data_IF_414470922752
#
_entry.id   IF_414470922752
#
_cell.length_a   1.000
_cell.length_b   1.000
_cell.length_c   1.000
_cell.angle_alpha   90.00
_cell.angle_beta   90.00
_cell.angle_gamma   90.00
#
_symmetry.space_group_name_H-M   'P 1'
#
loop_
_entity.id
_entity.type
_entity.pdbx_description
1 polymer ?
#
# COMPACT_ATOMS: atom_id res chain seq x y z
N UNK A 1 -22.96 14.21 6.46
CA UNK A 1 -21.31 14.48 6.67
C UNK A 1 -20.96 13.39 7.32
N UNK A 2 -20.44 12.73 7.02
CA UNK A 2 -18.94 12.58 6.28
C UNK A 2 -18.87 11.45 5.28
N UNK A 3 -17.70 12.00 4.42
CA UNK A 3 -17.60 11.46 3.00
C UNK A 3 -16.01 11.12 3.09
N UNK A 4 -15.70 10.44 4.55
CA UNK A 4 -14.09 10.66 4.83
C UNK A 4 -13.80 9.31 4.22
N UNK A 5 -13.21 8.93 3.36
CA UNK A 5 -12.10 8.06 3.24
C UNK A 5 -11.38 7.69 3.95
N UNK A 6 -11.11 6.84 5.01
CA UNK A 6 -10.40 6.00 5.83
C UNK A 6 -8.81 5.54 5.37
N UNK A 7 -9.20 4.67 4.03
CA UNK A 7 -8.06 4.18 3.58
C UNK A 7 -7.13 5.13 2.77
N UNK A 8 -5.67 5.03 3.28
CA UNK A 8 -4.47 5.93 2.29
C UNK A 8 -3.81 4.69 2.42
N UNK A 9 -2.63 5.40 1.56
CA UNK A 9 -0.92 4.89 0.84
C UNK A 9 -0.77 5.69 1.20
N UNK A 10 0.45 5.21 2.04
CA UNK A 10 1.68 5.42 2.46
C UNK A 10 2.91 5.20 1.53
N UNK A 11 3.36 6.32 1.55
CA UNK A 11 5.40 6.22 0.89
C UNK A 11 5.86 6.35 1.99
N UNK A 12 7.06 5.04 1.70
CA UNK A 12 7.86 4.73 3.03
C UNK A 12 9.00 4.76 2.19
N UNK A 13 10.45 4.36 3.02
CA UNK A 13 11.70 3.95 2.65
C UNK A 13 11.99 3.16 3.84
N UNK A 14 12.43 1.89 3.40
CA UNK A 14 13.10 1.32 4.28
C UNK A 14 14.39 0.79 4.25
N UNK A 15 15.07 0.91 5.20
CA UNK A 15 16.67 0.71 5.14
C UNK A 15 17.07 -0.64 6.26
N UNK A 16 17.33 -1.52 5.48
CA UNK A 16 18.23 -2.72 6.12
C UNK A 16 19.50 -2.12 6.41
N UNK A 17 19.91 -2.75 7.43
CA UNK A 17 21.79 -2.32 8.15
C UNK A 17 21.85 -3.50 8.86
N UNK A 18 22.58 -4.56 8.18
CA UNK A 18 23.19 -5.57 8.70
C UNK A 18 24.58 -4.87 9.73
N UNK A 19 24.58 -5.57 11.21
CA UNK A 19 25.10 -4.77 12.25
C UNK A 19 26.69 -5.32 12.25
N UNK A 20 26.87 -7.03 11.94
CA UNK A 20 27.80 -7.47 12.05
C UNK A 20 28.58 -7.80 10.61
N UNK A 21 29.97 -8.04 10.65
CA UNK A 21 30.60 -8.03 9.20
C UNK A 21 30.16 -8.96 8.57
N UNK A 22 30.46 -8.48 7.28
CA UNK A 22 30.85 -7.62 6.35
C UNK A 22 29.31 -6.46 6.64
N UNK A 23 30.02 -5.06 6.65
CA UNK A 23 28.47 -3.98 7.01
C UNK A 23 28.59 -3.42 6.30
N UNK A 24 26.70 -4.17 5.80
CA UNK A 24 26.52 -3.59 4.79
C UNK A 24 25.05 -2.36 5.11
N UNK A 25 24.59 -1.75 3.77
CA UNK A 25 23.35 -0.92 4.08
C UNK A 25 22.56 -0.79 2.70
N UNK A 26 21.21 -1.30 2.89
CA UNK A 26 20.76 -1.08 1.49
C UNK A 26 19.30 0.03 1.82
N UNK A 27 19.36 0.76 1.26
CA UNK A 27 18.14 1.43 1.51
C UNK A 27 16.92 1.12 0.10
N UNK A 28 15.61 1.26 0.52
CA UNK A 28 14.72 1.47 -0.50
C UNK A 28 13.45 1.68 -0.71
N UNK A 29 13.03 2.09 -1.52
CA UNK A 29 11.37 2.87 -1.32
C UNK A 29 10.37 1.90 -1.38
N UNK A 30 9.57 1.79 -0.23
CA UNK A 30 8.35 0.95 -0.94
C UNK A 30 7.27 1.97 -0.57
N UNK A 31 5.68 1.23 -0.52
CA UNK A 31 4.34 1.81 -0.52
C UNK A 31 4.06 0.91 0.32
N UNK A 32 2.83 1.76 1.45
CA UNK A 32 2.29 0.45 2.19
C UNK A 32 0.69 1.17 2.27
N UNK A 33 -0.30 0.29 2.41
CA UNK A 33 -1.56 0.71 2.38
C UNK A 33 -2.66 0.34 3.54
N UNK A 34 -2.84 1.92 3.78
CA UNK A 34 -3.85 1.33 5.06
C UNK A 34 -5.32 1.13 4.20
N UNK A 35 -5.93 -0.18 4.50
CA UNK A 35 -7.79 -0.44 3.72
C UNK A 35 -8.48 -0.24 4.52
N UNK A 36 -9.15 0.25 5.14
CA UNK A 36 -10.72 -0.11 5.39
C UNK A 36 -11.28 -1.33 4.76
N UNK A 37 -11.79 -2.58 4.89
CA UNK A 37 -12.39 -3.49 4.49
C UNK A 37 -13.95 -2.84 4.29
N UNK A 38 -14.91 -2.70 5.38
CA UNK A 38 -15.64 -2.02 4.95
C UNK A 38 -16.13 -0.93 3.61
N UNK A 39 -15.17 -0.01 3.30
CA UNK A 39 -14.62 0.69 2.25
C UNK A 39 -14.46 0.31 0.38
N UNK A 40 -13.95 -1.20 0.95
CA UNK A 40 -13.63 -2.00 -0.64
C UNK A 40 -14.53 -1.89 -1.69
N UNK A 41 -15.60 -2.16 -1.39
CA UNK A 41 -17.03 -2.12 -2.59
C UNK A 41 -17.16 -0.90 -3.02
N UNK A 42 -16.78 0.15 -2.62
CA UNK A 42 -17.08 1.80 -2.57
C UNK A 42 -15.64 2.27 -3.57
N UNK A 43 -14.61 1.91 -3.07
CA UNK A 43 -13.29 2.35 -3.73
C UNK A 43 -13.10 1.60 -4.87
N UNK A 44 -13.84 0.43 -4.94
CA UNK A 44 -13.66 -0.44 -6.45
C UNK A 44 -14.78 0.79 -7.96
N UNK A 45 -15.45 1.51 -6.54
CA UNK A 45 -16.44 2.16 -7.80
C UNK A 45 -15.77 3.65 -8.14
N UNK A 46 -15.19 4.26 -7.34
CA UNK A 46 -14.17 4.80 -7.17
C UNK A 46 -13.02 5.12 -8.38
N UNK A 47 -11.91 4.23 -7.93
CA UNK A 47 -10.50 4.47 -8.56
C UNK A 47 -10.75 3.21 -9.82
N UNK A 48 -10.32 3.70 -10.61
CA UNK A 48 -10.53 3.07 -12.23
C UNK A 48 -9.48 1.46 -12.34
N UNK A 49 -8.56 1.76 -11.91
CA UNK A 49 -7.39 1.02 -11.66
C UNK A 49 -7.41 0.39 -10.08
N UNK A 50 -8.43 0.14 -9.27
CA UNK A 50 -8.75 -0.64 -8.81
C UNK A 50 -9.17 -1.86 -8.21
N UNK A 51 -9.02 -3.18 -8.48
CA UNK A 51 -9.85 -4.52 -8.65
C UNK A 51 -10.33 -4.84 -7.14
N UNK A 52 -11.30 -5.20 -6.84
CA UNK A 52 -11.63 -5.94 -5.81
C UNK A 52 -12.65 -7.06 -6.27
N UNK A 53 -12.87 -8.73 -5.91
CA UNK A 53 -13.48 -9.64 -6.35
C UNK A 53 -13.79 -9.65 -7.69
N UNK A 54 -12.55 -9.38 -8.90
CA UNK A 54 -13.10 -9.22 -10.38
C UNK A 54 -11.68 -9.79 -11.02
N UNK A 55 -11.57 -9.60 -12.40
CA UNK A 55 -10.70 -9.91 -12.81
C UNK A 55 -8.99 -9.03 -13.22
N UNK A 56 -8.33 -9.16 -12.42
CA UNK A 56 -6.80 -8.30 -12.62
C UNK A 56 -5.97 -8.79 -13.15
N UNK A 57 -4.85 -8.02 -13.94
CA UNK A 57 -3.65 -8.00 -14.86
C UNK A 57 -2.45 -8.21 -13.80
N UNK A 58 -2.66 -7.25 -12.80
CA UNK A 58 -1.29 -7.23 -12.24
C UNK A 58 -1.95 -7.67 -10.38
N UNK A 59 -2.50 -9.21 -10.40
CA UNK A 59 -2.71 -9.94 -9.36
C UNK A 59 -2.04 -9.85 -7.69
#
# INVERSE_FOLDING_TARGET
>A
MLNDIHSRVYRCEVMHRRVSSPKYRFTYRIFSLLLDIDELPRLRHRLRCFSHNRFNLLS
#
